data_IF_393733237643
#
_entry.id   IF_393733237643
#
_cell.length_a   1.000
_cell.length_b   1.000
_cell.length_c   1.000
_cell.angle_alpha   90.00
_cell.angle_beta   90.00
_cell.angle_gamma   90.00
#
_symmetry.space_group_name_H-M   'P 1'
#
loop_
_entity.id
_entity.type
_entity.pdbx_description
1 polymer ?
#
# COMPACT_ATOMS: atom_id res chain seq x y z
N UNK A 1 26.77 37.14 5.74
CA UNK A 1 25.57 36.16 5.93
C UNK A 1 24.89 36.28 7.52
N UNK A 2 23.85 37.13 7.59
CA UNK A 2 23.35 36.76 8.40
C UNK A 2 21.97 36.20 8.76
N UNK A 3 21.66 35.67 10.14
CA UNK A 3 20.29 35.08 10.36
C UNK A 3 19.39 35.28 10.19
N UNK A 4 17.95 34.99 9.51
CA UNK A 4 17.02 35.72 10.06
C UNK A 4 16.69 36.48 10.73
N UNK A 5 16.27 37.61 10.58
CA UNK A 5 15.93 38.30 11.95
C UNK A 5 16.78 39.03 12.13
N UNK A 6 18.03 39.33 11.66
CA UNK A 6 19.24 39.81 12.49
C UNK A 6 19.09 41.12 11.62
N UNK A 7 19.21 42.23 12.71
CA UNK A 7 19.83 43.63 11.83
C UNK A 7 21.18 43.77 11.54
N UNK A 8 20.53 44.46 10.21
CA UNK A 8 22.09 43.83 9.40
C UNK A 8 22.54 45.88 9.04
N UNK A 9 21.53 46.79 9.13
CA UNK A 9 22.23 47.70 8.69
C UNK A 9 20.74 48.68 9.49
N UNK A 10 20.99 50.31 9.82
CA UNK A 10 20.65 51.04 10.07
C UNK A 10 20.60 51.93 9.17
N UNK A 11 19.57 53.34 9.11
CA UNK A 11 19.62 54.48 8.70
C UNK A 11 18.56 55.32 9.43
N UNK A 12 19.14 56.36 9.56
CA UNK A 12 20.71 56.94 9.86
C UNK A 12 21.72 55.35 10.17
N UNK A 13 23.22 55.50 9.49
CA UNK A 13 23.90 54.92 9.58
C UNK A 13 24.48 54.77 11.30
N UNK A 14 24.93 53.61 11.52
CA UNK A 14 25.77 54.36 12.95
C UNK A 14 26.93 55.12 12.82
N UNK A 15 26.65 56.06 14.08
CA UNK A 15 27.86 57.40 14.92
C UNK A 15 27.25 58.24 13.64
N UNK A 16 26.43 58.02 12.65
CA UNK A 16 25.83 59.47 12.56
C UNK A 16 24.85 60.49 13.43
N UNK A 17 25.29 61.72 13.22
CA UNK A 17 24.48 62.81 14.14
C UNK A 17 23.03 62.95 13.73
N UNK A 18 21.85 62.59 14.52
CA UNK A 18 20.67 63.11 14.49
C UNK A 18 19.95 63.78 15.56
N UNK A 19 18.65 64.10 15.04
CA UNK A 19 18.04 65.26 16.02
C UNK A 19 17.09 64.25 17.09
N UNK A 20 17.22 63.88 17.90
CA UNK A 20 16.61 63.48 19.12
C UNK A 20 15.23 63.20 18.67
N UNK A 21 14.45 64.49 18.55
CA UNK A 21 12.80 64.59 18.31
C UNK A 21 12.56 64.26 17.50
N UNK A 22 13.04 63.95 16.20
CA UNK A 22 13.02 64.19 14.96
C UNK A 22 13.25 63.47 14.07
N UNK A 23 13.86 62.57 14.39
CA UNK A 23 14.72 61.36 13.47
C UNK A 23 13.87 60.13 13.65
N UNK A 24 13.72 59.67 12.78
CA UNK A 24 13.18 57.99 12.38
C UNK A 24 14.09 57.35 11.78
N UNK A 25 14.59 56.22 12.77
CA UNK A 25 15.51 54.22 12.57
C UNK A 25 14.88 53.96 11.60
N UNK A 26 14.82 53.83 10.38
CA UNK A 26 14.78 52.54 9.82
C UNK A 26 15.95 51.36 9.99
N UNK A 27 15.54 50.47 10.13
CA UNK A 27 16.46 48.90 10.48
C UNK A 27 16.13 48.48 9.15
N UNK A 28 17.40 47.76 8.55
CA UNK A 28 17.48 46.73 7.44
C UNK A 28 17.54 45.22 8.59
N UNK A 29 16.55 44.38 8.47
CA UNK A 29 16.00 42.90 8.88
C UNK A 29 16.75 42.32 7.37
N UNK A 30 17.66 41.21 8.09
CA UNK A 30 18.07 40.36 7.26
C UNK A 30 16.84 39.09 7.28
N UNK A 31 16.39 38.98 5.75
CA UNK A 31 15.57 37.99 5.21
C UNK A 31 16.11 36.50 5.57
N UNK A 32 17.81 36.03 5.92
CA UNK A 32 18.04 34.87 5.94
C UNK A 32 18.90 34.63 3.99
N UNK A 33 19.34 33.37 4.09
CA UNK A 33 19.65 33.24 2.75
C UNK A 33 18.10 32.58 2.02
N UNK A 34 18.08 33.02 0.51
CA UNK A 34 16.92 32.63 -0.66
C UNK A 34 17.01 31.17 -0.67
N UNK A 35 15.97 30.13 -0.43
CA UNK A 35 15.89 28.85 -0.35
C UNK A 35 14.97 29.21 -1.55
N UNK A 36 14.68 27.53 -2.03
CA UNK A 36 13.63 27.14 -2.68
C UNK A 36 13.47 25.59 -2.46
N UNK A 37 12.11 24.89 -3.27
CA UNK A 37 12.18 23.96 -2.65
C UNK A 37 12.70 22.41 -3.50
N UNK A 38 13.62 21.70 -2.98
CA UNK A 38 14.53 20.48 -3.41
C UNK A 38 13.19 19.94 -4.12
N UNK A 39 13.55 19.50 -5.53
CA UNK A 39 13.34 18.76 -6.94
C UNK A 39 13.37 17.27 -6.23
N UNK A 40 12.06 16.79 -6.07
CA UNK A 40 11.64 15.74 -6.05
C UNK A 40 12.44 14.61 -7.10
N UNK A 41 13.51 13.83 -6.90
CA UNK A 41 14.78 13.09 -7.89
C UNK A 41 14.51 11.63 -7.75
N UNK A 42 13.24 11.08 -6.44
CA UNK A 42 13.43 9.81 -6.43
C UNK A 42 12.06 9.33 -7.87
N UNK A 43 12.59 7.91 -8.25
CA UNK A 43 11.80 7.54 -8.95
C UNK A 43 12.20 7.73 -10.59
N UNK A 44 13.18 9.13 -11.05
CA UNK A 44 13.72 9.30 -12.14
C UNK A 44 14.97 8.40 -12.70
N UNK A 45 15.34 8.60 -13.75
CA UNK A 45 16.40 7.96 -14.69
C UNK A 45 18.08 8.59 -13.61
N UNK A 46 18.66 8.02 -13.96
CA UNK A 46 20.13 8.39 -13.45
C UNK A 46 20.50 9.39 -14.09
N UNK A 47 20.68 9.71 -15.27
CA UNK A 47 20.63 10.77 -16.10
C UNK A 47 19.48 11.91 -15.89
N UNK A 48 18.42 11.68 -15.65
CA UNK A 48 17.30 12.68 -15.70
C UNK A 48 17.57 13.46 -14.07
N UNK A 49 18.04 12.87 -13.32
CA UNK A 49 17.89 13.24 -11.73
C UNK A 49 19.71 14.56 -11.81
N UNK A 50 20.47 13.73 -12.91
CA UNK A 50 21.60 14.54 -12.58
C UNK A 50 21.20 15.89 -13.62
N UNK A 51 20.60 16.08 -14.91
CA UNK A 51 19.88 17.27 -15.24
C UNK A 51 18.81 17.89 -14.24
N UNK A 52 18.27 17.94 -13.89
CA UNK A 52 17.18 18.32 -12.89
C UNK A 52 18.11 19.10 -11.54
N UNK A 53 19.05 18.30 -11.01
CA UNK A 53 19.88 18.92 -9.86
C UNK A 53 20.65 20.20 -10.95
N UNK A 54 21.39 19.76 -11.63
CA UNK A 54 21.78 21.03 -12.69
C UNK A 54 21.06 22.45 -13.08
N UNK A 55 19.52 21.88 -13.52
CA UNK A 55 18.64 22.70 -13.86
C UNK A 55 18.30 23.65 -12.61
N UNK A 56 18.60 23.31 -11.29
CA UNK A 56 17.99 23.60 -10.35
C UNK A 56 18.89 24.59 -9.55
N UNK A 57 20.58 24.54 -10.26
CA UNK A 57 21.32 25.45 -9.58
C UNK A 57 21.67 24.67 -8.61
N UNK A 58 21.45 23.43 -8.46
CA UNK A 58 22.16 22.39 -7.04
C UNK A 58 23.88 21.85 -7.90
N UNK A 59 23.85 21.46 -6.80
CA UNK A 59 25.37 20.65 -7.11
C UNK A 59 25.46 18.80 -6.56
N UNK A 60 25.81 18.28 -8.02
CA UNK A 60 26.11 16.79 -7.23
C UNK A 60 26.78 16.89 -6.71
N UNK A 61 27.13 16.12 -5.56
CA UNK A 61 28.54 15.95 -4.66
C UNK A 61 29.58 15.17 -5.68
N UNK A 62 30.77 15.47 -5.35
CA UNK A 62 31.82 14.65 -5.66
C UNK A 62 31.91 12.88 -5.85
N UNK A 63 31.76 12.41 -4.95
CA UNK A 63 31.21 11.04 -4.79
C UNK A 63 29.41 11.06 -4.60
N UNK A 64 28.65 11.72 -5.08
CA UNK A 64 27.44 11.92 -5.19
C UNK A 64 26.25 11.05 -5.75
N UNK A 65 26.63 10.00 -5.94
CA UNK A 65 25.94 8.81 -7.03
C UNK A 65 26.32 7.37 -5.91
N UNK A 66 25.51 6.66 -5.27
CA UNK A 66 25.59 5.94 -4.64
C UNK A 66 24.70 4.67 -5.04
N UNK A 67 25.37 3.35 -5.81
CA UNK A 67 24.72 2.64 -6.74
C UNK A 67 24.88 1.56 -5.66
N UNK A 68 23.30 1.01 -4.93
CA UNK A 68 22.95 0.09 -4.02
C UNK A 68 21.80 -0.58 -4.73
N UNK A 69 21.69 -2.14 -3.74
CA UNK A 69 20.21 -2.93 -4.30
C UNK A 69 19.29 -2.18 -3.56
N UNK A 70 18.16 -2.13 -4.67
CA UNK A 70 16.98 -1.65 -3.71
C UNK A 70 15.49 -2.58 -4.07
N UNK A 71 14.79 -2.30 -3.37
CA UNK A 71 13.37 -3.13 -3.72
C UNK A 71 12.08 -2.18 -3.62
N UNK A 72 12.51 -0.66 -3.87
CA UNK A 72 11.48 0.22 -4.26
C UNK A 72 11.62 0.88 -5.33
N UNK A 73 12.83 0.65 -5.94
CA UNK A 73 13.13 0.81 -7.29
C UNK A 73 13.57 0.06 -8.19
N UNK A 74 13.29 -0.14 -9.68
CA UNK A 74 14.07 -0.97 -10.45
C UNK A 74 15.22 -0.22 -10.54
N UNK A 75 16.09 -1.19 -11.09
CA UNK A 75 17.73 -0.99 -11.92
C UNK A 75 17.63 0.46 -12.70
N UNK A 76 18.64 1.18 -12.15
CA UNK A 76 19.06 2.42 -12.92
C UNK A 76 18.28 3.78 -12.75
N UNK A 77 17.06 3.58 -11.61
CA UNK A 77 16.47 4.31 -11.34
C UNK A 77 16.82 5.00 -9.99
N UNK A 78 16.77 6.54 -10.01
CA UNK A 78 17.23 7.09 -8.44
C UNK A 78 15.86 6.58 -7.05
N UNK A 79 16.56 5.82 -5.73
CA UNK A 79 15.35 5.25 -5.18
C UNK A 79 15.49 6.29 -3.47
N UNK A 80 16.68 7.34 -3.47
CA UNK A 80 16.55 7.84 -2.72
C UNK A 80 17.87 9.17 -2.80
N UNK A 81 17.24 10.20 -2.18
CA UNK A 81 18.26 11.69 -1.85
C UNK A 81 18.46 11.68 -0.86
N UNK A 82 19.66 12.72 -0.77
CA UNK A 82 19.99 13.23 1.05
C UNK A 82 20.99 14.60 0.88
N UNK A 83 21.24 15.33 1.04
CA UNK A 83 20.34 15.41 2.28
C UNK A 83 19.10 15.41 2.79
N UNK A 84 18.49 16.16 1.58
CA UNK A 84 17.45 17.02 1.64
C UNK A 84 16.18 16.26 0.95
N UNK A 85 15.08 16.03 1.56
CA UNK A 85 13.33 15.32 1.06
C UNK A 85 13.02 16.29 -0.28
N UNK A 86 12.20 15.75 -0.90
CA UNK A 86 11.29 16.36 -1.85
C UNK A 86 10.59 17.80 -0.98
N UNK A 87 10.42 18.99 -1.53
CA UNK A 87 10.60 20.04 -1.29
C UNK A 87 10.45 21.08 0.13
N UNK A 88 11.83 20.00 0.60
CA UNK A 88 12.50 20.72 1.65
C UNK A 88 13.44 22.46 1.42
N UNK A 89 13.10 22.85 1.94
CA UNK A 89 14.22 24.23 1.71
C UNK A 89 15.26 24.16 1.15
N UNK A 90 15.52 24.53 0.01
CA UNK A 90 17.16 24.12 0.15
C UNK A 90 17.89 25.64 -0.88
N UNK A 91 19.01 25.95 -0.61
CA UNK A 91 19.42 27.23 -0.65
C UNK A 91 19.89 26.76 -2.52
N UNK A 92 20.32 27.71 -3.19
CA UNK A 92 21.32 27.82 -4.20
C UNK A 92 22.73 26.94 -4.13
N UNK A 93 23.04 26.19 -4.98
CA UNK A 93 24.76 25.66 -5.28
C UNK A 93 24.40 24.94 -3.72
N UNK A 94 23.80 24.39 -3.25
CA UNK A 94 24.03 22.91 -2.17
C UNK A 94 24.07 22.12 -2.53
N UNK A 95 24.43 20.71 -2.31
CA UNK A 95 25.29 19.83 -2.55
C UNK A 95 24.45 18.54 -1.95
N UNK A 96 23.99 18.18 -3.13
CA UNK A 96 23.40 16.27 -3.05
C UNK A 96 23.83 15.76 -3.77
N UNK A 97 23.08 14.34 -2.83
CA UNK A 97 23.69 13.03 -3.68
C UNK A 97 22.31 12.18 -3.98
N UNK A 98 22.43 11.46 -5.08
CA UNK A 98 21.34 10.24 -5.28
C UNK A 98 21.69 8.69 -5.06
N UNK A 99 20.76 8.15 -4.70
CA UNK A 99 21.37 6.67 -4.57
C UNK A 99 20.33 5.88 -5.97
N UNK A 100 20.83 5.28 -6.53
CA UNK A 100 20.67 4.61 -7.91
C UNK A 100 20.35 2.82 -7.51
N UNK A 101 19.10 2.34 -8.03
CA UNK A 101 19.35 0.91 -7.97
C UNK A 101 20.44 0.72 -8.89
N UNK A 102 21.08 -0.43 -8.00
CA UNK A 102 21.71 -1.50 -9.30
C UNK A 102 20.86 -2.57 -9.56
N UNK A 103 19.51 -3.16 -8.83
CA UNK A 103 18.72 -3.95 -8.89
C UNK A 103 18.23 -4.64 -7.73
N UNK A 104 17.24 -5.35 -7.90
CA UNK A 104 16.62 -5.65 -7.17
C UNK A 104 17.96 -6.86 -5.82
N UNK A 105 17.90 -6.63 -4.32
CA UNK A 105 18.65 -7.57 -3.84
C UNK A 105 19.29 -9.01 -4.25
N UNK A 106 20.18 -9.85 -4.09
CA UNK A 106 20.12 -10.75 -4.31
C UNK A 106 19.30 -12.14 -4.02
N UNK A 107 18.74 -11.78 -2.74
CA UNK A 107 17.96 -12.31 -1.88
C UNK A 107 16.32 -12.73 -2.34
N UNK A 108 16.35 -11.28 -3.59
CA UNK A 108 14.91 -11.24 -3.91
C UNK A 108 14.47 -12.39 -4.53
N UNK A 109 13.38 -12.89 -4.32
CA UNK A 109 12.57 -13.87 -4.90
C UNK A 109 11.61 -13.73 -6.03
N UNK A 110 11.73 -13.70 -7.19
CA UNK A 110 10.61 -13.50 -8.31
C UNK A 110 9.47 -15.14 -7.87
N UNK A 111 8.80 -14.90 -8.13
CA UNK A 111 7.69 -15.77 -7.25
C UNK A 111 6.38 -15.52 -8.41
N UNK A 112 5.68 -16.36 -9.13
CA UNK A 112 4.63 -16.48 -10.12
C UNK A 112 3.51 -17.57 -9.29
N UNK A 113 2.53 -16.24 -8.65
CA UNK A 113 1.75 -17.31 -7.96
C UNK A 113 0.69 -17.31 -8.84
N UNK A 114 0.20 -18.65 -9.01
CA UNK A 114 -1.08 -18.79 -10.24
C UNK A 114 -2.48 -19.16 -9.23
N UNK A 115 -3.02 -18.24 -9.42
CA UNK A 115 -4.03 -18.14 -8.87
C UNK A 115 -5.77 -18.27 -9.99
N UNK A 116 -6.31 -19.39 -9.41
CA UNK A 116 -7.15 -20.17 -10.09
C UNK A 116 -8.72 -19.72 -9.76
N UNK A 117 -9.41 -18.88 -10.49
CA UNK A 117 -10.47 -18.44 -10.28
C UNK A 117 -11.99 -18.63 -10.99
N UNK A 118 -12.97 -18.81 -11.04
CA UNK A 118 -14.02 -19.11 -11.16
C UNK A 118 -15.15 -18.02 -11.59
N UNK A 119 -15.98 -17.97 -12.29
CA UNK A 119 -16.81 -16.57 -12.32
C UNK A 119 -18.02 -17.31 -10.98
N UNK A 120 -18.74 -15.99 -10.92
CA UNK A 120 -19.52 -16.75 -9.86
C UNK A 120 -20.54 -17.26 -10.20
N UNK A 121 -21.33 -17.53 -11.72
CA UNK A 121 -21.96 -18.55 -11.98
C UNK A 121 -21.30 -18.96 -13.69
N UNK A 122 -21.48 -20.27 -13.68
CA UNK A 122 -20.75 -20.75 -14.99
C UNK A 122 -21.18 -20.09 -16.65
N UNK A 123 -20.57 -19.78 -17.14
CA UNK A 123 -21.13 -19.14 -18.54
C UNK A 123 -21.34 -17.40 -18.29
N UNK A 124 -21.71 -17.28 -17.07
CA UNK A 124 -21.80 -15.54 -16.95
C UNK A 124 -20.67 -14.82 -16.62
N UNK A 125 -20.75 -13.37 -16.72
CA UNK A 125 -19.51 -12.30 -16.79
C UNK A 125 -19.74 -12.25 -15.54
N UNK A 126 -18.11 -12.44 -14.54
CA UNK A 126 -17.59 -11.73 -13.75
C UNK A 126 -16.81 -10.92 -13.53
N UNK A 127 -16.25 -9.75 -12.49
CA UNK A 127 -15.47 -9.26 -12.37
C UNK A 127 -14.39 -9.52 -12.13
N UNK A 128 -13.18 -10.14 -12.11
CA UNK A 128 -12.39 -9.85 -11.02
C UNK A 128 -11.29 -8.90 -11.27
N UNK A 129 -10.93 -8.62 -9.89
CA UNK A 129 -10.52 -7.58 -9.97
C UNK A 129 -8.74 -8.09 -8.66
N UNK A 130 -8.46 -8.01 -8.83
CA UNK A 130 -6.34 -8.02 -8.26
C UNK A 130 -5.81 -7.17 -7.39
N UNK A 131 -5.46 -6.79 -6.16
CA UNK A 131 -4.38 -5.52 -5.85
C UNK A 131 -3.42 -6.52 -4.99
N UNK A 132 -2.24 -6.37 -4.80
CA UNK A 132 -1.08 -7.41 -4.10
C UNK A 132 -0.35 -6.14 -3.67
N UNK A 133 0.29 -6.48 -2.55
CA UNK A 133 1.72 -5.87 -1.77
C UNK A 133 2.23 -7.16 -2.12
N UNK A 134 3.68 -6.35 -2.22
CA UNK A 134 5.41 -7.23 -2.13
C UNK A 134 6.26 -6.46 -1.67
N UNK A 135 7.63 -7.18 -1.89
CA UNK A 135 8.56 -6.44 -1.60
C UNK A 135 8.57 -5.09 -2.52
N UNK A 136 7.69 -4.65 -3.04
CA UNK A 136 8.48 -3.43 -4.41
C UNK A 136 8.08 -2.38 -4.08
N UNK A 137 6.54 -2.82 -3.26
CA UNK A 137 5.48 -1.61 -2.66
C UNK A 137 4.31 -2.32 -2.37
N UNK A 138 2.98 -1.22 -1.82
CA UNK A 138 2.08 -1.69 -1.13
C UNK A 138 0.85 -1.55 -2.25
N UNK A 139 -0.06 -2.28 -1.96
CA UNK A 139 -1.41 -1.76 -2.77
C UNK A 139 -1.33 -1.57 -4.21
N UNK A 140 -0.71 -2.55 -4.97
CA UNK A 140 -0.16 -2.56 -6.52
C UNK A 140 -1.35 -3.06 -6.96
N UNK A 141 -2.07 -2.45 -8.12
CA UNK A 141 -2.91 -2.68 -8.97
C UNK A 141 -2.47 -3.98 -9.88
N UNK A 142 -2.86 -5.46 -9.86
CA UNK A 142 -2.59 -6.12 -10.77
C UNK A 142 -3.28 -5.67 -11.99
N UNK A 143 -4.47 -5.41 -11.56
CA UNK A 143 -5.87 -5.20 -12.88
C UNK A 143 -7.05 -6.16 -12.38
N UNK A 144 -7.71 -5.38 -13.80
CA UNK A 144 -9.15 -6.02 -13.85
C UNK A 144 -9.38 -7.10 -14.84
N UNK A 145 -9.94 -8.25 -14.69
CA UNK A 145 -10.63 -9.29 -16.21
C UNK A 145 -12.18 -9.58 -15.67
N UNK A 146 -12.04 -9.75 -16.95
CA UNK A 146 -13.86 -10.48 -17.15
C UNK A 146 -13.65 -11.79 -17.00
N UNK A 147 -14.56 -12.78 -16.83
CA UNK A 147 -14.53 -14.38 -17.32
C UNK A 147 -15.50 -14.70 -16.90
N UNK A 148 -15.61 -15.59 -17.82
CA UNK A 148 -17.11 -16.52 -18.22
C UNK A 148 -17.19 -18.02 -17.85
N UNK A 149 -15.72 -18.08 -17.17
CA UNK A 149 -15.53 -19.78 -16.70
C UNK A 149 -13.94 -18.92 -16.12
N UNK A 150 -13.85 -20.80 -15.56
CA UNK A 150 -12.54 -20.99 -14.44
C UNK A 150 -11.44 -20.36 -15.50
N UNK A 151 -10.56 -19.83 -14.78
CA UNK A 151 -9.31 -19.19 -15.72
C UNK A 151 -8.02 -19.23 -14.47
N UNK A 152 -6.74 -19.61 -14.98
CA UNK A 152 -5.36 -19.01 -14.31
C UNK A 152 -5.09 -17.35 -14.27
N UNK A 153 -5.04 -16.78 -13.43
CA UNK A 153 -4.28 -15.34 -13.09
C UNK A 153 -3.04 -15.53 -12.64
N UNK A 154 -1.99 -15.44 -13.61
CA UNK A 154 -0.59 -15.66 -12.74
C UNK A 154 -0.33 -13.87 -12.11
N UNK A 155 -0.39 -14.12 -10.99
CA UNK A 155 0.58 -13.00 -10.02
C UNK A 155 1.80 -12.76 -9.95
N UNK A 156 2.46 -11.65 -10.56
CA UNK A 156 3.96 -11.48 -10.04
C UNK A 156 4.21 -10.85 -9.32
N UNK A 157 5.24 -11.56 -8.28
CA UNK A 157 5.70 -11.26 -6.82
C UNK A 157 7.02 -10.75 -6.59
N UNK A 158 7.67 -10.35 -6.32
CA UNK A 158 8.95 -9.88 -5.51
C UNK A 158 8.74 -9.88 -4.07
N UNK A 159 9.32 -10.99 -3.78
CA UNK A 159 9.63 -11.23 -2.51
C UNK A 159 10.75 -11.42 -1.61
N UNK A 160 10.69 -10.82 -0.47
CA UNK A 160 11.83 -10.87 0.04
C UNK A 160 12.17 -11.40 1.79
N UNK A 161 13.43 -11.86 2.25
CA UNK A 161 13.60 -12.24 3.61
C UNK A 161 12.30 -12.04 4.75
N UNK A 162 12.75 -10.85 4.74
CA UNK A 162 11.63 -9.84 5.75
C UNK A 162 10.23 -9.79 5.89
N UNK A 163 9.88 -9.81 3.98
CA UNK A 163 8.31 -9.16 3.33
C UNK A 163 7.61 -10.09 2.37
N UNK A 164 7.03 -10.77 3.07
CA UNK A 164 5.90 -11.55 2.21
C UNK A 164 5.10 -10.73 1.21
N UNK A 165 4.50 -11.64 0.16
CA UNK A 165 3.62 -11.28 -0.78
C UNK A 165 1.96 -11.44 0.10
N UNK A 166 1.30 -10.56 -0.63
CA UNK A 166 -0.33 -10.26 -0.19
C UNK A 166 -0.72 -10.16 -1.51
N UNK A 167 -2.03 -10.85 -1.81
CA UNK A 167 -2.63 -10.84 -2.84
C UNK A 167 -4.34 -10.54 -2.30
N UNK A 168 -4.95 -9.49 -2.37
CA UNK A 168 -6.44 -9.08 -2.16
C UNK A 168 -6.95 -9.88 -3.35
N UNK A 169 -8.01 -10.45 -3.49
CA UNK A 169 -8.72 -10.87 -4.46
C UNK A 169 -10.60 -9.71 -4.17
N UNK A 170 -10.86 -9.81 -5.40
CA UNK A 170 -12.33 -9.07 -5.05
C UNK A 170 -13.10 -9.68 -6.96
N UNK A 171 -14.47 -9.98 -6.72
CA UNK A 171 -14.71 -10.71 -7.79
C UNK A 171 -16.23 -9.82 -7.17
N UNK A 172 -16.85 -8.89 -8.54
CA UNK A 172 -18.08 -7.92 -9.00
C UNK A 172 -18.05 -6.88 -7.81
N UNK A 173 -16.84 -6.10 -7.65
CA UNK A 173 -16.35 -5.37 -6.81
C UNK A 173 -16.37 -5.68 -5.34
N UNK A 174 -16.60 -6.97 -5.01
CA UNK A 174 -16.73 -7.55 -3.70
C UNK A 174 -15.48 -7.98 -3.42
N UNK A 175 -15.18 -7.88 -2.10
CA UNK A 175 -13.89 -8.34 -1.69
C UNK A 175 -14.19 -9.85 -1.30
N UNK A 176 -13.27 -10.97 -1.62
CA UNK A 176 -13.62 -12.52 -1.65
C UNK A 176 -12.48 -12.93 -0.80
N UNK A 177 -11.78 -12.46 -1.02
CA UNK A 177 -10.92 -13.39 0.09
C UNK A 177 -9.06 -12.55 0.08
N UNK A 178 -8.07 -13.08 1.00
CA UNK A 178 -6.96 -12.91 0.40
C UNK A 178 -5.84 -13.91 0.97
N UNK A 179 -4.89 -14.25 -0.01
CA UNK A 179 -3.81 -14.89 -0.38
C UNK A 179 -3.01 -14.54 0.15
N UNK A 180 -1.74 -14.86 1.04
CA UNK A 180 -0.36 -14.96 1.91
C UNK A 180 0.86 -15.54 1.03
N UNK A 181 1.52 -15.24 0.50
CA UNK A 181 2.46 -15.86 -0.16
C UNK A 181 4.29 -15.61 0.40
N UNK A 182 4.31 -17.00 1.79
CA UNK A 182 5.36 -16.20 2.12
C UNK A 182 6.78 -16.43 1.28
N UNK A 183 7.46 -15.79 1.78
CA UNK A 183 9.41 -15.97 1.51
C UNK A 183 9.31 -17.49 1.52
N UNK A 184 9.21 -17.74 2.44
CA UNK A 184 9.84 -18.85 2.98
C UNK A 184 9.23 -20.58 2.09
N UNK A 185 7.63 -20.60 2.07
CA UNK A 185 7.15 -21.23 0.96
C UNK A 185 7.55 -21.02 -0.61
N UNK A 186 7.07 -20.23 -0.74
CA UNK A 186 8.10 -19.95 -2.04
C UNK A 186 8.89 -20.42 -2.46
N UNK A 187 10.48 -20.29 -1.46
CA UNK A 187 11.78 -20.26 -1.81
C UNK A 187 12.12 -22.11 -1.65
N UNK A 188 10.96 -22.69 -0.59
CA UNK A 188 10.67 -24.16 -1.03
C UNK A 188 10.09 -25.37 -1.39
N UNK A 189 9.18 -24.10 -2.19
CA UNK A 189 7.88 -25.06 -3.27
C UNK A 189 7.00 -25.01 -2.66
N UNK A 190 6.52 -24.69 -1.08
CA UNK A 190 5.29 -25.41 -0.61
C UNK A 190 4.09 -24.27 -0.63
N UNK A 191 4.24 -23.36 -1.32
CA UNK A 191 3.06 -22.41 -1.30
C UNK A 191 2.16 -23.24 -1.35
N UNK A 192 0.89 -23.04 -1.21
CA UNK A 192 -0.44 -23.35 -0.78
C UNK A 192 -1.27 -22.54 -2.47
N UNK A 193 -1.46 -23.48 -2.90
CA UNK A 193 -2.47 -22.66 -4.22
C UNK A 193 -4.10 -23.13 -3.84
N UNK A 194 -4.47 -21.91 -3.98
CA UNK A 194 -6.22 -21.81 -3.72
C UNK A 194 -6.98 -22.22 -5.08
N UNK A 195 -8.21 -22.54 -4.91
CA UNK A 195 -8.64 -22.84 -5.80
C UNK A 195 -10.23 -22.10 -5.07
N UNK A 196 -10.14 -20.78 -6.27
CA UNK A 196 -11.58 -19.84 -5.74
C UNK A 196 -13.00 -20.20 -6.80
N UNK A 197 -13.55 -21.59 -6.05
CA UNK A 197 -14.45 -21.98 -6.18
C UNK A 197 -15.71 -20.67 -6.89
N UNK A 198 -16.62 -21.07 -7.92
CA UNK A 198 -17.80 -20.28 -7.93
C UNK A 198 -18.58 -20.27 -6.50
N UNK A 199 -19.08 -19.21 -6.06
CA UNK A 199 -20.14 -19.45 -4.93
C UNK A 199 -21.17 -20.45 -5.25
N UNK A 200 -21.31 -21.53 -4.66
CA UNK A 200 -22.08 -22.42 -4.59
C UNK A 200 -23.70 -21.74 -5.09
N UNK A 201 -24.19 -22.44 -6.14
CA UNK A 201 -25.41 -21.71 -6.35
C UNK A 201 -26.57 -22.39 -5.71
N UNK A 202 -27.22 -20.69 -5.08
CA UNK A 202 -28.19 -21.56 -4.05
C UNK A 202 -29.52 -21.78 -5.42
N UNK A 203 -29.17 -23.01 -5.60
CA UNK A 203 -30.54 -23.90 -6.44
C UNK A 203 -31.82 -23.94 -5.65
N UNK A 204 -32.95 -23.69 -5.89
CA UNK A 204 -34.02 -23.59 -5.07
C UNK A 204 -34.91 -24.59 -4.09
N UNK A 205 -35.70 -24.29 -3.43
CA UNK A 205 -36.04 -24.77 -2.20
C UNK A 205 -36.97 -26.00 -3.19
N UNK A 206 -37.50 -26.90 -2.38
CA UNK A 206 -38.67 -27.77 -2.30
C UNK A 206 -38.48 -29.16 -1.20
N UNK A 207 -38.54 -28.77 0.62
CA UNK A 207 -39.30 -30.16 0.83
C UNK A 207 -40.67 -29.74 1.61
N UNK A 208 -41.64 -30.19 0.80
CA UNK A 208 -42.86 -30.22 0.65
C UNK A 208 -43.21 -30.75 2.16
N UNK A 209 -43.88 -30.15 2.82
CA UNK A 209 -44.83 -30.02 4.23
C UNK A 209 -45.98 -30.41 3.75
N UNK A 210 -46.37 -31.47 3.16
CA UNK A 210 -47.75 -31.77 3.09
C UNK A 210 -48.11 -32.42 4.70
N UNK A 211 -48.50 -31.77 5.05
CA UNK A 211 -49.33 -31.59 6.84
C UNK A 211 -50.65 -31.52 5.96
N UNK A 212 -51.25 -33.70 5.59
CA UNK A 212 -52.83 -33.59 6.03
C UNK A 212 -52.67 -35.14 6.61
N UNK A 213 -53.45 -34.97 7.45
CA UNK A 213 -54.62 -35.95 7.93
C UNK A 213 -53.64 -36.87 9.21
N UNK A 214 -54.29 -36.73 10.75
CA UNK A 214 -54.33 -37.16 11.77
C UNK A 214 -55.24 -38.42 11.69
N UNK A 215 -54.79 -39.62 12.63
CA UNK A 215 -56.12 -41.11 12.34
C UNK A 215 -55.23 -40.94 13.92
N UNK A 216 -56.08 -41.14 14.63
CA UNK A 216 -56.42 -41.97 15.51
C UNK A 216 -55.45 -42.62 16.43
N UNK A 217 -55.43 -42.65 18.31
CA UNK A 217 -56.30 -42.17 19.01
C UNK A 217 -56.40 -43.80 19.81
N UNK A 218 -55.53 -44.08 20.76
CA UNK A 218 -56.23 -44.94 22.08
C UNK A 218 -55.73 -44.44 23.45
N UNK A 219 -56.36 -43.58 23.96
CA UNK A 219 -56.14 -43.89 25.66
C UNK A 219 -57.04 -44.78 26.41
N UNK A 220 -56.37 -45.06 27.53
CA UNK A 220 -56.93 -45.24 28.46
C UNK A 220 -55.85 -45.24 29.76
N UNK A 221 -56.71 -44.20 30.40
CA UNK A 221 -55.80 -43.64 31.92
C UNK A 221 -56.27 -42.41 32.83
N UNK A 222 -57.65 -43.47 33.24
CA UNK A 222 -58.79 -42.47 33.87
C UNK A 222 -58.00 -43.09 35.69
N UNK A 223 -57.89 -41.68 36.56
CA UNK A 223 -58.03 -42.07 38.01
C UNK A 223 -58.82 -41.26 38.50
N UNK A 224 -59.75 -42.25 39.56
CA UNK A 224 -60.36 -41.93 40.63
C UNK A 224 -60.47 -43.63 41.37
N UNK A 225 -60.12 -43.71 42.51
CA UNK A 225 -60.50 -42.65 43.69
C UNK A 225 -61.01 -43.34 44.93
N UNK A 226 -60.42 -44.48 45.54
CA UNK A 226 -61.22 -44.40 47.61
C UNK A 226 -61.75 -45.29 47.91
N UNK A 227 -61.62 -46.28 48.73
CA UNK A 227 -62.53 -46.97 49.64
C UNK A 227 -62.09 -48.15 49.87
N UNK A 228 -61.85 -49.04 50.93
CA UNK A 228 -61.83 -49.48 52.04
C UNK A 228 -62.99 -50.96 51.86
N UNK A 229 -62.73 -51.63 52.92
CA UNK A 229 -63.70 -53.27 53.33
C UNK A 229 -63.73 -54.39 52.85
N UNK A 230 -63.01 -55.28 52.51
CA UNK A 230 -63.79 -56.48 54.11
C UNK A 230 -65.32 -56.44 53.64
N UNK A 231 -65.06 -58.42 53.57
CA UNK A 231 -66.16 -59.44 54.15
C UNK A 231 -66.37 -60.62 53.47
N UNK A 232 -66.18 -61.70 53.69
CA UNK A 232 -66.34 -63.43 53.88
C UNK A 232 -65.43 -64.04 52.44
#
# INVERSE_FOLDING_TARGET
EAEPGTVVGTTPASGEKVDPRNASVKLLVSKGRETFGMPNLVGTTKEEAIAKIEASGLKLAKDGIIEESSYEQPAGRVFKQQPFEPNDPVAKGSEVRIYVSSGYPPEALHYTFPLIVAPQVDGKTSTIRIVYTDATGENKEWGTQKITSTQILNVELVLAPNKDGVILLYRDDQFLDTYTVSYKDAKQGTVQIPVVDALPSKQGQEIEGENQGQSEGEWEGQKEGGGIGSDE
#
